data_IF_642811052343
#
_entry.id   IF_642811052343
#
_cell.length_a   1.000
_cell.length_b   1.000
_cell.length_c   1.000
_cell.angle_alpha   90.00
_cell.angle_beta   90.00
_cell.angle_gamma   90.00
#
_symmetry.space_group_name_H-M   'P 1'
#
loop_
_entity.id
_entity.type
_entity.pdbx_description
1 polymer ?
#
# COMPACT_ATOMS: atom_id res chain seq x y z
N UNK A 1 -5.06 17.03 33.27
CA UNK A 1 -4.99 15.93 32.98
C UNK A 1 -3.35 15.39 32.36
N UNK A 2 -3.14 13.94 32.78
CA UNK A 2 -1.80 13.66 31.63
C UNK A 2 -1.93 13.74 30.43
N UNK A 3 -1.00 13.74 29.91
CA UNK A 3 -1.14 13.78 28.08
C UNK A 3 -1.97 12.40 27.72
N UNK A 4 -1.47 11.18 28.30
CA UNK A 4 -2.12 10.07 28.47
C UNK A 4 -3.41 10.20 28.04
N UNK A 5 -4.20 10.87 29.27
CA UNK A 5 -5.43 10.60 30.06
C UNK A 5 -6.36 11.80 28.36
N UNK A 6 -5.86 12.92 28.57
CA UNK A 6 -6.08 13.61 27.05
C UNK A 6 -6.44 12.51 25.83
N UNK A 7 -5.48 12.26 25.37
CA UNK A 7 -5.66 10.94 24.21
C UNK A 7 -6.73 9.83 24.41
N UNK A 8 -6.90 9.39 25.85
CA UNK A 8 -7.81 8.72 25.85
C UNK A 8 -9.10 9.34 25.60
N UNK A 9 -9.07 10.04 26.05
CA UNK A 9 -10.37 11.12 25.96
C UNK A 9 -10.45 11.12 24.63
N UNK A 10 -9.93 11.92 24.09
CA UNK A 10 -9.85 12.36 22.37
C UNK A 10 -10.23 11.64 21.55
N UNK A 11 -9.63 9.89 21.83
CA UNK A 11 -10.09 9.02 21.23
C UNK A 11 -11.39 8.45 21.78
N UNK A 12 -12.03 8.68 22.94
CA UNK A 12 -13.70 7.90 23.31
C UNK A 12 -14.44 9.53 22.24
N UNK A 13 -14.23 10.44 22.57
CA UNK A 13 -15.16 11.16 21.80
C UNK A 13 -15.47 11.18 20.34
N UNK A 14 -13.71 10.75 19.68
CA UNK A 14 -13.85 10.81 18.31
C UNK A 14 -14.52 9.20 18.04
N UNK A 15 -14.85 8.17 18.58
CA UNK A 15 -15.09 7.11 18.54
C UNK A 15 -16.66 7.06 18.79
N UNK A 16 -17.27 7.77 19.79
CA UNK A 16 -18.39 8.96 20.11
C UNK A 16 -19.01 9.51 18.33
N UNK A 17 -18.41 10.40 18.17
CA UNK A 17 -18.74 11.60 17.38
C UNK A 17 -18.61 10.83 15.76
N UNK A 18 -17.85 10.03 15.44
CA UNK A 18 -17.49 10.10 14.21
C UNK A 18 -16.61 10.69 13.29
N UNK A 19 -16.99 11.97 13.53
CA UNK A 19 -16.22 13.03 12.69
C UNK A 19 -16.36 14.04 13.88
N UNK A 20 -14.89 14.74 14.01
CA UNK A 20 -14.99 16.01 14.65
C UNK A 20 -13.73 16.95 14.24
N UNK A 21 -14.16 18.33 14.30
CA UNK A 21 -13.43 19.20 13.43
C UNK A 21 -12.34 19.50 14.88
N UNK A 22 -10.85 19.90 14.44
CA UNK A 22 -9.87 20.35 15.27
C UNK A 22 -9.84 21.25 16.19
N UNK A 23 -10.96 22.00 16.01
CA UNK A 23 -11.51 23.12 16.85
C UNK A 23 -12.45 22.86 18.11
N UNK A 24 -13.05 21.94 17.94
CA UNK A 24 -13.91 21.06 18.77
C UNK A 24 -13.47 20.35 19.56
N UNK A 25 -12.39 19.93 19.00
CA UNK A 25 -11.56 18.90 19.93
C UNK A 25 -10.37 19.52 21.07
N UNK A 26 -10.09 20.73 20.73
CA UNK A 26 -9.60 21.43 21.26
C UNK A 26 -10.22 22.03 22.57
N UNK A 27 -11.58 22.69 22.06
CA UNK A 27 -12.65 22.76 23.12
C UNK A 27 -13.04 21.85 23.83
N UNK A 28 -13.21 20.92 23.29
CA UNK A 28 -13.71 19.65 24.30
C UNK A 28 -12.45 19.30 25.69
N UNK A 29 -10.95 18.91 25.21
CA UNK A 29 -10.07 18.71 25.66
C UNK A 29 -9.36 20.14 26.79
N UNK A 30 -9.72 21.07 26.53
CA UNK A 30 -8.81 22.34 26.42
C UNK A 30 -7.67 22.47 26.56
N UNK A 31 -7.54 22.27 24.74
CA UNK A 31 -6.30 22.13 24.25
C UNK A 31 -5.90 23.17 23.28
N UNK A 32 -4.82 23.93 22.85
CA UNK A 32 -4.40 24.95 22.03
C UNK A 32 -3.14 24.55 21.50
N UNK A 33 -3.01 25.59 20.61
CA UNK A 33 -1.35 25.56 19.67
C UNK A 33 -0.60 24.04 19.66
N UNK A 34 0.29 23.83 20.08
CA UNK A 34 1.52 23.14 19.91
C UNK A 34 0.85 21.88 20.90
N UNK A 35 0.25 21.73 21.84
CA UNK A 35 0.09 20.87 22.68
C UNK A 35 -1.62 20.25 22.15
N UNK A 36 -2.05 20.85 21.06
CA UNK A 36 -3.15 20.15 20.22
C UNK A 36 -2.82 19.59 19.25
N UNK A 37 -1.75 20.34 18.70
CA UNK A 37 -1.19 19.49 17.59
C UNK A 37 -0.60 18.41 17.58
N UNK A 38 0.31 18.22 18.96
CA UNK A 38 0.90 17.18 19.24
C UNK A 38 0.21 15.95 19.49
N UNK A 39 -1.30 16.30 20.20
CA UNK A 39 -2.08 15.82 20.11
C UNK A 39 -2.94 14.66 19.06
N UNK A 40 -3.30 15.90 18.15
CA UNK A 40 -3.34 15.14 16.92
C UNK A 40 -2.70 14.50 15.83
N UNK A 41 -0.91 14.72 16.13
CA UNK A 41 -0.23 13.66 15.63
C UNK A 41 -0.07 12.46 16.59
N UNK A 42 -0.18 12.52 17.35
CA UNK A 42 -0.29 11.35 18.10
C UNK A 42 -1.15 10.29 17.81
N UNK A 43 -2.67 11.11 17.30
CA UNK A 43 -4.23 9.90 17.21
C UNK A 43 -3.39 10.01 16.15
N UNK A 44 -3.29 10.85 14.50
CA UNK A 44 -2.91 9.70 13.42
C UNK A 44 -1.94 9.61 12.54
N UNK A 45 -0.85 9.89 13.29
CA UNK A 45 0.59 9.30 12.50
C UNK A 45 1.30 7.98 13.90
N UNK A 46 0.54 8.33 14.93
CA UNK A 46 1.37 7.03 15.73
C UNK A 46 0.29 5.95 16.48
N UNK A 47 -0.58 6.10 16.45
CA UNK A 47 -1.78 5.39 16.87
C UNK A 47 -2.72 5.44 15.38
N UNK A 48 -2.80 6.25 14.43
CA UNK A 48 -3.55 5.68 13.63
C UNK A 48 -5.33 5.50 13.18
N UNK A 49 -5.21 5.82 15.01
CA UNK A 49 -7.25 5.75 15.34
C UNK A 49 -7.83 7.08 14.64
N UNK A 50 -7.48 8.20 13.81
CA UNK A 50 -7.92 9.09 13.06
C UNK A 50 -7.45 9.34 12.03
N UNK A 51 -8.10 9.95 11.21
CA UNK A 51 -7.66 10.46 9.69
C UNK A 51 -7.94 12.12 9.73
N UNK A 52 -7.07 12.66 9.53
CA UNK A 52 -6.94 14.42 9.20
C UNK A 52 -7.38 14.33 7.83
N UNK A 53 -8.43 15.37 8.04
CA UNK A 53 -9.19 15.79 6.27
C UNK A 53 -9.28 17.11 7.08
N UNK A 54 -7.57 18.35 6.34
CA UNK A 54 -8.03 19.62 6.77
C UNK A 54 -7.87 19.86 8.29
N UNK A 55 -9.25 20.61 8.50
CA UNK A 55 -10.17 21.06 10.04
C UNK A 55 -10.62 20.12 10.54
N UNK A 56 -10.46 18.51 10.13
CA UNK A 56 -11.54 18.04 10.84
C UNK A 56 -10.93 16.49 10.64
N UNK A 57 -11.29 15.79 11.77
CA UNK A 57 -10.90 14.61 12.24
C UNK A 57 -11.97 13.13 12.32
N UNK A 58 -11.61 12.06 11.74
CA UNK A 58 -12.59 11.26 10.92
C UNK A 58 -11.68 10.20 11.71
N UNK A 59 -12.43 9.32 12.65
CA UNK A 59 -12.49 8.18 13.34
C UNK A 59 -11.91 7.25 12.20
N UNK A 60 -10.51 6.72 12.45
CA UNK A 60 -10.19 5.41 11.33
C UNK A 60 -11.36 4.54 12.42
N UNK A 61 -12.45 3.43 11.60
CA UNK A 61 -13.00 2.84 12.03
C UNK A 61 -12.12 1.68 12.71
N UNK A 62 -12.12 1.18 13.86
CA UNK A 62 -12.03 0.03 14.09
C UNK A 62 -11.90 -1.02 13.14
N UNK A 63 -10.42 -1.75 12.65
CA UNK A 63 -10.74 -3.06 11.54
C UNK A 63 -11.72 -4.25 12.63
N UNK A 64 -13.30 -3.65 12.26
CA UNK A 64 -13.55 -5.34 12.76
C UNK A 64 -12.93 -6.07 11.91
N UNK A 65 -12.74 -7.08 12.92
CA UNK A 65 -12.36 -8.80 12.14
C UNK A 65 -14.56 -9.20 12.44
N UNK A 66 -15.13 -8.81 11.64
CA UNK A 66 -16.04 -9.43 11.14
C UNK A 66 -15.80 -10.80 11.43
N UNK A 67 -16.39 -11.53 12.18
CA UNK A 67 -16.36 -13.04 12.40
C UNK A 67 -16.78 -13.43 11.01
N UNK A 68 -15.90 -14.67 10.08
CA UNK A 68 -16.11 -14.57 8.51
C UNK A 68 -17.85 -15.89 9.03
N UNK A 69 -18.65 -15.31 8.12
CA UNK A 69 -19.74 -15.93 8.12
C UNK A 69 -19.60 -16.99 7.19
N UNK A 70 -19.44 -18.26 7.84
CA UNK A 70 -19.07 -19.79 7.23
C UNK A 70 -20.28 -19.66 5.83
N UNK A 71 -19.33 -19.48 4.70
CA UNK A 71 -19.78 -19.31 2.95
C UNK A 71 -20.25 -18.49 2.36
N UNK A 72 -19.41 -17.24 2.40
CA UNK A 72 -19.11 -16.04 1.50
C UNK A 72 -17.52 -16.03 1.28
N UNK A 73 -17.27 -16.83 0.02
CA UNK A 73 -15.31 -16.69 0.04
C UNK A 73 -15.30 -16.01 -1.08
N UNK A 74 -16.51 -15.74 -2.15
CA UNK A 74 -16.22 -14.84 -3.29
C UNK A 74 -16.36 -13.77 -3.78
N UNK A 75 -17.82 -13.19 -2.94
CA UNK A 75 -18.09 -12.13 -2.57
C UNK A 75 -17.14 -10.46 -1.50
N UNK A 76 -16.42 -10.87 -1.01
CA UNK A 76 -16.13 -10.16 -0.23
C UNK A 76 -14.41 -9.35 -0.79
N UNK A 77 -13.75 -9.90 -1.18
CA UNK A 77 -12.45 -10.03 -2.17
C UNK A 77 -12.54 -8.40 -3.21
N UNK A 78 -13.68 -8.97 -4.11
CA UNK A 78 -13.71 -8.42 -5.04
C UNK A 78 -14.57 -6.83 -4.63
N UNK A 79 -15.34 -6.67 -3.49
CA UNK A 79 -15.49 -5.81 -3.00
C UNK A 79 -14.73 -4.31 -2.56
N UNK A 80 -13.28 -5.11 -2.04
CA UNK A 80 -12.61 -4.61 -1.28
C UNK A 80 -11.82 -3.63 -2.57
N UNK A 81 -11.47 -4.45 -3.52
CA UNK A 81 -10.42 -4.64 -4.60
C UNK A 81 -11.44 -3.32 -5.72
N UNK A 82 -12.95 -3.63 -5.79
CA UNK A 82 -13.36 -2.67 -6.99
C UNK A 82 -13.30 -1.40 -5.48
N UNK A 83 -13.57 -1.30 -5.04
CA UNK A 83 -13.32 0.05 -3.62
C UNK A 83 -12.33 1.02 -3.72
N UNK A 84 -11.19 -0.37 -3.92
CA UNK A 84 -9.55 0.50 -3.93
C UNK A 84 -9.32 0.60 -5.52
N UNK A 85 -9.93 0.52 -6.85
CA UNK A 85 -9.53 0.88 -8.12
C UNK A 85 -10.79 1.94 -7.75
N UNK A 86 -11.66 1.89 -7.64
CA UNK A 86 -12.24 3.26 -7.62
C UNK A 86 -11.86 4.43 -6.73
N UNK A 87 -11.33 4.19 -5.60
CA UNK A 87 -10.92 5.20 -4.83
C UNK A 87 -9.25 5.87 -5.52
N UNK A 88 -8.89 4.50 -6.14
CA UNK A 88 -7.67 5.02 -6.36
C UNK A 88 -7.74 5.87 -8.07
N UNK A 89 -8.70 5.57 -8.71
CA UNK A 89 -9.18 6.12 -9.91
C UNK A 89 -9.57 7.68 -9.67
N UNK A 90 -10.32 8.21 -8.82
CA UNK A 90 -10.71 9.44 -8.66
C UNK A 90 -9.70 9.76 -7.62
N UNK A 91 -8.56 9.41 -6.74
CA UNK A 91 -7.62 10.04 -6.59
C UNK A 91 -6.84 10.86 -8.04
N UNK A 92 -6.50 9.84 -9.03
CA UNK A 92 -5.85 10.31 -9.93
C UNK A 92 -6.20 11.07 -10.97
N UNK A 93 -7.95 10.86 -10.92
CA UNK A 93 -8.70 12.19 -12.01
C UNK A 93 -8.56 13.58 -10.88
N UNK A 94 -8.66 13.51 -9.80
CA UNK A 94 -8.97 14.94 -8.91
C UNK A 94 -7.79 15.75 -9.35
N UNK A 95 -6.28 14.58 -8.64
CA UNK A 95 -4.75 15.03 -9.23
C UNK A 95 -4.80 15.85 -10.26
N UNK A 96 -4.80 15.17 -11.41
CA UNK A 96 -4.61 15.67 -13.03
C UNK A 96 -5.95 16.62 -13.42
N UNK A 97 -6.95 16.85 -13.00
CA UNK A 97 -7.85 18.04 -12.59
C UNK A 97 -7.69 18.87 -12.18
N UNK A 98 -6.99 19.02 -10.97
CA UNK A 98 -6.11 20.05 -9.99
C UNK A 98 -5.43 20.40 -10.36
N UNK A 99 -4.50 19.67 -10.97
CA UNK A 99 -2.90 19.74 -11.36
C UNK A 99 -1.95 19.64 -9.65
N UNK A 100 -2.66 18.93 -9.12
CA UNK A 100 -2.11 18.63 -7.49
C UNK A 100 -1.68 17.64 -7.60
N UNK A 101 -0.30 16.80 -6.54
CA UNK A 101 -0.10 16.04 -6.42
C UNK A 101 0.27 15.16 -8.28
N UNK A 102 0.65 15.57 -8.70
CA UNK A 102 1.36 14.81 -10.05
C UNK A 102 2.65 14.36 -9.44
N UNK A 103 3.75 14.51 -8.59
CA UNK A 103 5.07 13.83 -8.35
C UNK A 103 4.29 12.89 -7.71
N UNK A 104 3.36 12.31 -7.32
CA UNK A 104 2.57 10.81 -7.03
C UNK A 104 2.51 10.41 -8.21
N UNK A 105 1.91 10.99 -9.13
CA UNK A 105 0.80 10.08 -10.60
C UNK A 105 1.59 8.96 -11.17
N UNK A 106 2.57 8.63 -10.92
CA UNK A 106 3.35 7.19 -11.21
C UNK A 106 3.20 6.37 -10.41
N UNK A 107 3.04 6.50 -9.27
CA UNK A 107 3.01 6.03 -7.98
C UNK A 107 0.95 5.44 -8.15
N UNK A 108 0.60 6.21 -8.04
CA UNK A 108 -1.40 6.08 -8.25
C UNK A 108 -1.36 5.09 -9.30
N UNK A 109 -0.50 5.01 -10.75
CA UNK A 109 -0.77 4.80 -11.72
C UNK A 109 -0.81 3.00 -11.17
N UNK A 110 0.98 3.17 -10.70
CA UNK A 110 1.17 1.59 -10.32
C UNK A 110 0.41 1.05 -9.38
N UNK A 111 -0.30 1.64 -8.34
CA UNK A 111 -1.47 1.02 -7.10
C UNK A 111 -2.63 0.78 -7.62
N UNK A 112 -3.52 1.87 -9.23
CA UNK A 112 -4.32 1.13 -10.30
C UNK A 112 -3.79 -0.22 -10.77
N UNK A 113 -2.86 -0.31 -11.42
CA UNK A 113 -2.59 -1.35 -11.69
C UNK A 113 -2.98 -2.71 -11.04
N UNK A 114 -2.50 -2.58 -9.85
CA UNK A 114 -2.14 -3.60 -8.49
C UNK A 114 -3.87 -4.06 -8.26
N UNK A 115 -4.73 -2.47 -7.93
CA UNK A 115 -6.19 -2.92 -8.37
C UNK A 115 -6.70 -3.71 -9.18
N UNK A 116 -6.74 -3.01 -10.16
CA UNK A 116 -7.31 -3.84 -11.71
C UNK A 116 -6.62 -5.24 -11.53
N UNK A 117 -5.36 -5.59 -11.09
CA UNK A 117 -4.83 -7.18 -11.19
C UNK A 117 -5.44 -8.10 -9.93
N UNK A 118 -6.08 -7.51 -9.25
CA UNK A 118 -6.57 -8.16 -8.13
C UNK A 118 -7.98 -8.34 -8.61
N UNK A 119 -8.64 -7.71 -9.38
CA UNK A 119 -9.89 -7.83 -10.43
C UNK A 119 -10.13 -8.66 -11.68
N UNK A 120 -8.80 -9.31 -11.38
CA UNK A 120 -8.42 -10.05 -12.76
C UNK A 120 -8.10 -9.36 -13.59
N UNK A 121 -8.01 -8.30 -13.99
CA UNK A 121 -8.05 -7.44 -15.29
C UNK A 121 -6.42 -7.37 -15.17
N UNK A 122 -5.72 -8.87 -16.02
CA UNK A 122 -4.22 -8.35 -16.45
C UNK A 122 -3.58 -7.85 -17.21
N UNK A 123 -4.48 -7.66 -18.13
CA UNK A 123 -3.98 -6.20 -19.02
C UNK A 123 -4.07 -5.53 -18.82
N UNK A 124 -5.38 -4.73 -18.51
CA UNK A 124 -5.26 -3.60 -17.88
C UNK A 124 -4.26 -3.11 -16.85
N UNK A 125 -4.17 -3.97 -15.78
CA UNK A 125 -3.03 -4.32 -15.35
C UNK A 125 -1.87 -3.42 -15.90
N UNK A 126 -1.44 -4.33 -16.75
CA UNK A 126 -0.49 -4.49 -17.46
C UNK A 126 -0.27 -2.82 -18.34
N UNK A 127 -1.31 -2.11 -19.10
CA UNK A 127 -1.13 -0.57 -19.52
C UNK A 127 -0.81 0.25 -18.33
N UNK A 128 -1.42 -0.05 -17.15
CA UNK A 128 -1.61 0.93 -16.14
C UNK A 128 -0.13 0.72 -15.71
N UNK A 129 0.79 -0.30 -15.23
CA UNK A 129 2.11 -0.12 -15.17
C UNK A 129 3.40 0.44 -16.25
N UNK A 130 2.84 0.30 -17.34
CA UNK A 130 3.74 0.65 -18.51
C UNK A 130 3.58 1.93 -18.94
N UNK A 131 2.11 2.95 -18.66
CA UNK A 131 2.25 4.28 -18.44
C UNK A 131 3.03 4.37 -17.67
N UNK A 132 2.85 4.10 -15.68
CA UNK A 132 3.33 4.65 -14.95
C UNK A 132 5.03 4.44 -14.86
N UNK A 133 5.63 3.85 -15.25
CA UNK A 133 6.68 3.90 -15.86
C UNK A 133 6.94 4.76 -16.63
N UNK A 134 6.79 5.26 -18.29
CA UNK A 134 6.57 5.90 -18.91
C UNK A 134 6.97 7.34 -18.02
N UNK A 135 5.51 7.62 -17.46
CA UNK A 135 5.37 9.15 -17.07
C UNK A 135 6.43 9.18 -15.82
N UNK A 136 6.92 8.09 -15.31
CA UNK A 136 8.06 8.37 -14.32
C UNK A 136 9.44 8.91 -14.70
N UNK A 137 9.02 8.27 -15.89
CA UNK A 137 10.64 8.39 -16.55
C UNK A 137 10.58 9.55 -17.17
N UNK A 138 9.40 10.06 -17.98
CA UNK A 138 9.07 11.82 -17.87
C UNK A 138 9.50 12.56 -16.94
N UNK A 139 9.52 12.15 -16.08
CA UNK A 139 9.15 13.34 -15.06
C UNK A 139 10.95 13.09 -14.21
N UNK A 140 11.46 12.25 -14.74
CA UNK A 140 13.24 12.23 -14.19
C UNK A 140 12.82 11.93 -12.83
N UNK A 141 11.95 11.03 -12.47
CA UNK A 141 12.01 10.15 -10.90
C UNK A 141 13.00 9.12 -11.05
N UNK A 142 13.86 9.46 -9.99
CA UNK A 142 14.63 7.93 -9.78
C UNK A 142 14.29 6.99 -9.09
N UNK A 143 13.66 6.88 -8.28
CA UNK A 143 12.84 5.39 -7.71
C UNK A 143 11.43 5.33 -7.97
N UNK A 144 11.45 4.08 -9.25
CA UNK A 144 10.30 3.22 -9.90
C UNK A 144 10.26 2.25 -9.51
N UNK A 145 10.81 1.68 -8.41
CA UNK A 145 10.86 0.14 -8.04
C UNK A 145 9.49 -0.58 -7.96
N UNK A 146 8.20 0.30 -7.26
CA UNK A 146 7.17 -0.29 -7.60
C UNK A 146 6.10 -0.34 -8.59
N UNK A 147 6.32 0.60 -9.67
CA UNK A 147 5.94 0.57 -10.62
C UNK A 147 6.63 -0.21 -11.82
N UNK A 148 7.77 -1.01 -11.44
CA UNK A 148 8.65 -2.07 -11.78
C UNK A 148 8.22 -3.23 -11.65
N UNK A 149 7.94 -3.10 -9.97
CA UNK A 149 6.72 -4.64 -9.40
C UNK A 149 5.56 -4.74 -9.58
N UNK A 150 4.87 -3.24 -9.97
CA UNK A 150 3.60 -3.66 -10.85
C UNK A 150 3.33 -4.25 -12.04
N UNK A 151 4.36 -3.83 -12.62
CA UNK A 151 4.34 -4.22 -14.16
C UNK A 151 4.73 -5.90 -14.35
N UNK A 152 5.50 -6.32 -13.27
CA UNK A 152 6.25 -7.62 -13.50
C UNK A 152 5.04 -8.75 -12.38
N UNK A 153 4.25 -7.91 -11.73
CA UNK A 153 2.85 -8.96 -11.41
C UNK A 153 1.95 -8.85 -12.69
N UNK A 154 1.77 -8.24 -13.04
CA UNK A 154 0.88 -8.09 -14.32
C UNK A 154 1.23 -8.81 -15.49
N UNK A 155 2.35 -8.93 -15.77
CA UNK A 155 3.31 -9.68 -16.79
C UNK A 155 3.01 -11.29 -16.30
N UNK A 156 3.35 -11.73 -14.92
CA UNK A 156 3.08 -13.27 -14.11
C UNK A 156 1.35 -13.55 -14.69
N UNK A 157 0.37 -12.87 -14.44
CA UNK A 157 -0.76 -12.84 -14.15
C UNK A 157 -1.40 -13.18 -15.79
N UNK A 158 -1.10 -11.97 -17.01
CA UNK A 158 -1.30 -12.07 -18.36
C UNK A 158 -0.77 -12.89 -19.02
N UNK A 159 0.44 -13.46 -18.86
CA UNK A 159 1.79 -14.28 -19.88
C UNK A 159 2.19 -15.74 -19.06
N UNK A 160 2.01 -16.09 -17.57
CA UNK A 160 2.29 -16.66 -17.35
C UNK A 160 4.06 -17.33 -17.28
N UNK A 161 4.42 -18.31 -17.38
CA UNK A 161 5.66 -18.71 -17.63
C UNK A 161 6.46 -18.20 -18.98
N UNK A 162 5.99 -17.49 -19.59
CA UNK A 162 6.10 -16.85 -21.22
C UNK A 162 6.36 -15.66 -20.99
N UNK A 163 5.90 -14.89 -20.07
CA UNK A 163 6.81 -13.43 -19.80
C UNK A 163 7.96 -13.51 -18.94
N UNK A 164 8.67 -14.48 -18.49
CA UNK A 164 9.45 -15.11 -17.91
C UNK A 164 10.69 -13.90 -18.13
N UNK A 165 11.19 -13.65 -19.32
CA UNK A 165 11.83 -13.07 -19.92
C UNK A 165 12.05 -11.15 -19.64
N UNK A 166 10.88 -10.44 -19.55
CA UNK A 166 9.95 -9.36 -19.51
C UNK A 166 9.95 -9.40 -17.82
N UNK A 167 9.52 -9.96 -17.33
CA UNK A 167 9.69 -10.27 -15.61
C UNK A 167 11.09 -9.71 -15.29
N UNK A 168 11.74 -10.70 -15.83
CA UNK A 168 13.33 -10.09 -15.42
C UNK A 168 14.02 -9.48 -15.98
N UNK A 169 13.86 -8.64 -16.97
CA UNK A 169 14.06 -7.32 -17.35
C UNK A 169 13.22 -6.14 -16.02
N UNK A 170 11.90 -6.01 -15.78
CA UNK A 170 11.65 -5.21 -15.02
C UNK A 170 11.78 -5.31 -13.36
N UNK A 171 12.29 -6.94 -13.03
CA UNK A 171 13.31 -6.76 -11.67
C UNK A 171 14.64 -6.18 -11.74
N UNK A 172 15.35 -6.61 -13.04
CA UNK A 172 16.34 -5.73 -13.28
C UNK A 172 16.88 -4.47 -13.20
N UNK A 173 15.63 -3.65 -14.03
CA UNK A 173 15.45 -2.52 -13.40
C UNK A 173 14.84 -1.56 -12.55
N UNK A 174 13.76 -2.84 -11.47
CA UNK A 174 13.46 -2.46 -10.16
C UNK A 174 15.23 -2.80 -9.12
N UNK A 175 15.64 -3.50 -9.38
CA UNK A 175 16.99 -3.34 -8.50
C UNK A 175 18.21 -2.26 -8.97
N UNK A 176 18.14 -1.35 -10.26
CA UNK A 176 18.85 -0.51 -10.41
C UNK A 176 18.65 0.55 -10.01
N UNK A 177 17.19 0.45 -9.83
CA UNK A 177 16.78 1.68 -9.43
C UNK A 177 17.32 1.58 -7.75
N UNK A 178 16.80 0.67 -7.24
CA UNK A 178 17.56 0.59 -5.62
C UNK A 178 18.65 0.65 -5.16
N UNK A 179 19.39 0.32 -6.46
CA UNK A 179 21.07 0.23 -6.33
C UNK A 179 21.74 1.72 -6.32
N UNK A 180 20.77 2.78 -7.55
CA UNK A 180 21.04 4.35 -7.49
C UNK A 180 20.52 4.98 -6.04
N UNK A 181 19.50 4.95 -6.16
CA UNK A 181 18.83 5.75 -5.07
C UNK A 181 19.51 5.04 -3.55
N UNK A 182 19.50 4.04 -3.41
CA UNK A 182 19.67 3.62 -1.94
C UNK A 182 18.60 3.03 -1.04
N UNK A 183 16.98 2.85 -1.58
CA UNK A 183 15.61 2.53 -1.30
C UNK A 183 15.91 1.07 -1.24
N UNK A 184 16.63 0.87 -0.31
CA UNK A 184 16.64 -0.84 0.19
C UNK A 184 15.66 -1.50 0.75
N UNK A 185 14.32 -0.07 1.64
CA UNK A 185 12.98 -0.77 1.99
C UNK A 185 12.62 -1.55 1.22
N UNK A 186 12.42 -1.12 -0.22
CA UNK A 186 12.13 -1.84 -1.26
C UNK A 186 12.46 -3.21 -1.98
N UNK A 187 13.68 -3.77 -1.20
CA UNK A 187 14.04 -4.65 -1.54
C UNK A 187 13.15 -6.23 -1.45
N UNK A 188 12.76 -6.26 -0.70
CA UNK A 188 11.69 -7.01 -0.27
C UNK A 188 10.65 -7.31 -1.20
N UNK A 189 10.30 -6.42 -1.85
CA UNK A 189 9.01 -6.76 -2.98
C UNK A 189 9.83 -7.02 -4.19
N UNK A 190 11.22 -7.27 -4.28
CA UNK A 190 11.40 -7.53 -5.62
C UNK A 190 12.19 -9.07 -5.47
N UNK A 191 12.30 -9.63 -4.08
CA UNK A 191 11.90 -11.06 -3.51
C UNK A 191 10.53 -11.38 -4.29
N UNK A 192 10.06 -11.07 -3.57
CA UNK A 192 8.83 -11.82 -3.28
C UNK A 192 8.42 -12.02 -5.09
N UNK A 193 8.11 -11.15 -5.82
CA UNK A 193 7.91 -11.20 -7.07
C UNK A 193 8.85 -12.05 -7.66
N UNK A 194 10.05 -12.32 -7.35
CA UNK A 194 11.16 -13.69 -7.79
C UNK A 194 10.47 -14.65 -7.29
N UNK A 195 9.63 -14.77 -6.22
CA UNK A 195 9.11 -15.90 -5.58
C UNK A 195 7.87 -16.27 -6.62
N UNK A 196 6.72 -15.21 -6.62
CA UNK A 196 5.86 -15.61 -8.14
C UNK A 196 5.98 -16.03 -9.33
N UNK A 197 7.01 -15.29 -9.88
CA UNK A 197 7.99 -15.67 -11.26
C UNK A 197 8.01 -17.44 -11.33
N UNK A 198 8.68 -17.25 -10.07
CA UNK A 198 9.13 -18.99 -9.91
C UNK A 198 7.68 -19.76 -9.77
N UNK A 199 6.90 -19.17 -8.96
CA UNK A 199 5.50 -20.35 -9.24
C UNK A 199 4.85 -20.09 -9.72
N UNK A 200 4.61 -19.62 -11.09
CA UNK A 200 4.13 -19.45 -12.59
C UNK A 200 5.41 -20.40 -13.47
N UNK A 201 6.07 -20.21 -13.12
CA UNK A 201 7.40 -21.41 -13.79
C UNK A 201 7.43 -22.83 -13.33
N UNK A 202 6.33 -22.94 -12.41
CA UNK A 202 6.89 -24.10 -11.58
C UNK A 202 7.74 -24.58 -10.56
N UNK A 203 8.70 -23.72 -10.28
CA UNK A 203 10.07 -23.61 -9.80
C UNK A 203 9.93 -23.76 -8.11
N UNK A 204 9.50 -24.98 -7.32
CA UNK A 204 9.51 -24.75 -6.08
C UNK A 204 9.87 -24.35 -5.11
N UNK A 205 11.13 -24.72 -5.82
CA UNK A 205 12.53 -24.78 -5.01
C UNK A 205 12.64 -23.23 -4.83
N UNK A 206 12.95 -22.44 -6.01
CA UNK A 206 13.35 -20.87 -6.29
C UNK A 206 12.26 -20.31 -5.74
N UNK A 207 10.97 -20.74 -5.75
CA UNK A 207 10.07 -19.56 -4.69
C UNK A 207 10.18 -19.97 -3.79
N UNK A 208 10.45 -20.98 -2.99
CA UNK A 208 10.73 -20.97 -1.32
C UNK A 208 12.01 -20.62 -0.63
N UNK A 209 13.05 -20.64 -2.12
CA UNK A 209 14.26 -19.17 -1.28
C UNK A 209 13.53 -18.34 -1.37
N UNK A 210 13.13 -17.27 -2.78
CA UNK A 210 12.98 -16.00 -2.90
C UNK A 210 11.60 -15.57 -1.48
N UNK A 211 10.93 -16.39 -0.75
CA UNK A 211 10.10 -16.04 0.17
C UNK A 211 10.92 -16.23 1.34
N UNK A 212 11.72 -16.93 1.64
CA UNK A 212 12.37 -16.64 2.60
C UNK A 212 13.17 -15.45 2.74
N UNK A 213 13.95 -15.03 1.58
CA UNK A 213 14.55 -14.10 1.70
C UNK A 213 13.69 -12.68 1.39
N UNK A 214 12.65 -12.62 1.06
CA UNK A 214 11.41 -11.15 1.58
C UNK A 214 10.77 -11.66 2.61
N UNK A 215 10.88 -12.21 3.72
CA UNK A 215 10.86 -12.45 4.73
C UNK A 215 11.66 -11.87 5.44
N UNK A 216 13.12 -12.25 5.14
CA UNK A 216 14.16 -12.05 6.21
C UNK A 216 14.65 -10.62 6.15
N UNK A 217 13.87 -10.21 4.66
CA UNK A 217 14.20 -8.09 4.09
C UNK A 217 12.97 -7.77 4.93
N UNK A 218 12.27 -8.13 5.25
CA UNK A 218 11.01 -7.49 5.58
C UNK A 218 11.30 -7.47 7.29
N UNK A 219 12.02 -8.59 8.17
CA UNK A 219 11.73 -8.59 9.32
C UNK A 219 13.25 -7.60 9.50
N UNK A 220 14.03 -7.11 8.49
CA UNK A 220 15.47 -6.69 8.68
C UNK A 220 14.75 -4.85 8.57
N UNK A 221 13.59 -4.73 7.87
CA UNK A 221 12.83 -3.03 7.87
C UNK A 221 12.10 -2.92 9.10
N UNK A 222 11.73 -4.09 10.07
CA UNK A 222 10.38 -3.91 10.85
C UNK A 222 9.37 -3.70 10.28
N UNK A 223 8.92 -4.50 8.98
CA UNK A 223 7.66 -4.30 8.72
C UNK A 223 7.56 -6.18 8.88
N UNK A 224 6.93 -6.07 10.67
CA UNK A 224 6.50 -6.87 11.06
C UNK A 224 5.50 -7.56 10.49
N UNK A 225 4.06 -6.79 10.20
CA UNK A 225 3.11 -7.07 9.24
C UNK A 225 3.38 -8.36 8.24
N UNK A 226 4.59 -7.85 7.26
CA UNK A 226 4.89 -8.40 5.91
C UNK A 226 5.36 -10.01 6.33
N UNK A 227 6.23 -10.07 6.86
CA UNK A 227 7.09 -10.52 7.90
C UNK A 227 5.80 -11.91 8.38
N UNK A 228 5.36 -11.81 8.83
CA UNK A 228 4.20 -12.48 9.50
C UNK A 228 3.00 -13.09 8.48
N UNK A 229 2.61 -12.23 7.23
CA UNK A 229 2.25 -12.79 6.05
C UNK A 229 2.87 -14.06 5.54
N UNK A 230 4.14 -13.38 5.42
CA UNK A 230 5.10 -14.59 4.41
C UNK A 230 5.44 -15.89 5.23
N UNK A 231 5.80 -15.74 6.58
CA UNK A 231 5.32 -16.91 7.69
C UNK A 231 4.87 -18.11 7.31
N UNK A 232 3.67 -17.69 7.16
CA UNK A 232 2.16 -18.56 6.95
C UNK A 232 2.47 -19.24 5.53
N UNK A 233 2.93 -17.98 4.69
CA UNK A 233 2.78 -18.71 3.47
C UNK A 233 4.07 -19.87 2.70
N UNK A 234 4.69 -19.92 3.78
CA UNK A 234 6.11 -20.69 4.00
C UNK A 234 5.77 -21.88 4.80
N UNK A 235 4.84 -22.00 5.54
CA UNK A 235 4.31 -23.35 6.46
C UNK A 235 3.28 -24.27 5.05
N UNK A 236 2.44 -23.81 4.33
CA UNK A 236 1.99 -24.62 3.48
C UNK A 236 2.59 -25.02 2.33
#
# INVERSE_FOLDING_TARGET
MSFVAKLQRAREVLEQQGRLSVRALGRELELRGTELDELIDELVDVQGVAVRDGSVLACAAPVERRQPVPGTVEGSRVRNEEEAEDVTSGVLDRSRERRVGLEFESLNLATLSRAALGRGDAARARQLAEEAIALGKERGQKVLVQQYVALAYALCAEHGQRARGAVEDALQAAAAAVAETGARGLEPLIAEIRAELARVCGDAVARGHHLREAHRLYEAIGATGHAARLAKALQV
#
